data_IF_567154097571
#
_entry.id   IF_567154097571
#
_cell.length_a   1.000
_cell.length_b   1.000
_cell.length_c   1.000
_cell.angle_alpha   90.00
_cell.angle_beta   90.00
_cell.angle_gamma   90.00
#
_symmetry.space_group_name_H-M   'P 1'
#
loop_
_entity.id
_entity.type
_entity.pdbx_description
1 polymer ?
#
# COMPACT_ATOMS: atom_id res chain seq x y z
N UNK A 1 -4.50 -42.58 40.45
CA UNK A 1 -4.96 -42.72 39.44
C UNK A 1 -4.46 -40.73 38.94
N UNK A 2 -3.59 -40.51 38.34
CA UNK A 2 -3.11 -40.43 36.92
C UNK A 2 -4.52 -40.01 35.77
N UNK A 3 -4.23 -39.05 35.81
CA UNK A 3 -4.15 -38.42 34.49
C UNK A 3 -5.56 -37.77 33.63
N UNK A 4 -6.04 -36.53 32.82
CA UNK A 4 -5.12 -36.21 31.65
C UNK A 4 -5.83 -34.96 31.70
N UNK A 5 -4.46 -33.60 31.05
CA UNK A 5 -5.21 -32.45 31.07
C UNK A 5 -5.69 -32.38 29.73
N UNK A 6 -6.26 -31.63 29.08
CA UNK A 6 -6.72 -31.60 27.64
C UNK A 6 -6.26 -30.79 26.94
N UNK A 7 -5.04 -29.87 26.04
CA UNK A 7 -5.35 -28.92 25.45
C UNK A 7 -6.18 -28.73 24.45
N UNK A 8 -6.82 -27.47 24.61
CA UNK A 8 -7.42 -26.36 24.00
C UNK A 8 -7.29 -25.75 22.87
N UNK A 9 -7.12 -26.18 21.58
CA UNK A 9 -6.77 -25.50 20.31
C UNK A 9 -7.77 -24.46 20.15
N UNK A 10 -7.30 -23.50 20.15
CA UNK A 10 -8.11 -21.90 19.54
C UNK A 10 -8.34 -21.96 18.40
N UNK A 11 -9.35 -22.16 17.87
CA UNK A 11 -9.66 -22.27 16.03
C UNK A 11 -10.44 -20.66 16.06
N UNK A 12 -9.28 -19.72 15.93
CA UNK A 12 -10.39 -18.63 15.59
C UNK A 12 -10.91 -18.72 14.23
N UNK A 13 -12.21 -18.65 14.32
CA UNK A 13 -13.03 -18.27 13.39
C UNK A 13 -13.39 -16.65 13.35
N UNK A 14 -12.31 -16.43 12.14
CA UNK A 14 -13.49 -15.21 11.17
C UNK A 14 -14.66 -15.43 10.29
N UNK A 15 -15.51 -14.25 10.91
CA UNK A 15 -16.98 -14.66 10.32
C UNK A 15 -16.79 -13.50 9.35
N UNK A 16 -16.79 -14.09 7.73
CA UNK A 16 -17.06 -12.70 7.30
C UNK A 16 -18.70 -12.89 7.16
N UNK A 17 -19.55 -11.84 7.37
CA UNK A 17 -20.57 -11.73 6.92
C UNK A 17 -21.03 -11.25 5.67
N UNK A 18 -21.51 -12.34 4.85
CA UNK A 18 -22.09 -12.23 3.40
C UNK A 18 -23.66 -11.35 3.62
N UNK A 19 -24.01 -10.50 3.61
CA UNK A 19 -25.09 -9.84 3.49
C UNK A 19 -25.37 -10.45 1.82
N UNK A 20 -26.16 -11.47 1.48
CA UNK A 20 -26.79 -11.77 0.45
C UNK A 20 -27.96 -10.27 0.13
N UNK A 21 -28.04 -9.66 -0.59
CA UNK A 21 -28.82 -8.44 -1.15
C UNK A 21 -30.21 -9.07 -2.32
N UNK A 22 -30.86 -10.51 -2.08
CA UNK A 22 -31.37 -10.42 -3.30
C UNK A 22 -32.19 -9.58 -4.00
N UNK A 23 -32.08 -9.62 -5.16
CA UNK A 23 -32.97 -8.23 -5.34
C UNK A 23 -32.78 -8.41 -7.21
N UNK A 24 -33.91 -9.04 -8.00
CA UNK A 24 -34.28 -9.56 -9.26
C UNK A 24 -33.82 -8.17 -10.72
N UNK A 25 -33.00 -8.14 -11.48
CA UNK A 25 -33.13 -8.09 -13.20
C UNK A 25 -32.38 -7.55 -13.47
N UNK A 26 -32.35 -7.83 -15.13
CA UNK A 26 -31.56 -6.79 -15.37
C UNK A 26 -29.95 -6.63 -15.93
N UNK A 27 -29.52 -7.19 -17.32
CA UNK A 27 -27.58 -7.57 -17.44
C UNK A 27 -26.79 -7.57 -16.79
N UNK A 28 -26.37 -8.82 -16.52
CA UNK A 28 -25.24 -9.92 -15.79
C UNK A 28 -24.11 -8.90 -16.90
N UNK A 29 -23.40 -7.95 -17.10
CA UNK A 29 -22.47 -7.43 -17.07
C UNK A 29 -21.81 -7.55 -15.88
N UNK A 30 -21.05 -8.56 -15.60
CA UNK A 30 -20.30 -8.35 -14.11
C UNK A 30 -19.51 -7.82 -14.36
N UNK A 31 -19.39 -6.13 -13.75
CA UNK A 31 -18.49 -5.43 -13.42
C UNK A 31 -17.47 -6.12 -12.84
N UNK A 32 -16.67 -6.55 -12.99
CA UNK A 32 -15.67 -7.24 -11.99
C UNK A 32 -15.47 -6.42 -10.54
N UNK A 33 -16.29 -6.45 -9.77
CA UNK A 33 -15.76 -5.77 -8.42
C UNK A 33 -14.49 -4.48 -8.27
N UNK A 34 -15.01 -3.48 -8.67
CA UNK A 34 -13.76 -2.56 -8.33
C UNK A 34 -12.70 -2.96 -6.97
N UNK A 35 -11.49 -3.60 -6.92
CA UNK A 35 -10.69 -3.70 -5.84
C UNK A 35 -9.46 -2.73 -5.97
N UNK A 36 -9.21 -2.14 -4.77
CA UNK A 36 -7.71 -1.33 -4.63
C UNK A 36 -7.60 -1.78 -3.52
N UNK A 37 -6.28 -2.99 -2.93
CA UNK A 37 -5.95 -3.19 -1.84
C UNK A 37 -4.17 -3.15 -1.82
N UNK A 38 -4.04 -3.22 -0.31
CA UNK A 38 -2.46 -3.08 -0.45
C UNK A 38 -2.09 -2.88 1.02
N UNK A 39 -0.76 -3.45 1.03
CA UNK A 39 0.24 -3.17 2.56
C UNK A 39 1.32 -2.54 2.52
N UNK A 40 1.96 -2.26 3.55
CA UNK A 40 3.36 -2.12 3.36
C UNK A 40 4.33 -2.97 4.13
N UNK A 41 5.30 -3.38 3.50
CA UNK A 41 6.32 -4.76 3.60
C UNK A 41 7.32 -3.73 5.14
N UNK A 42 7.59 -2.79 4.51
CA UNK A 42 8.60 -1.63 4.78
C UNK A 42 8.79 -0.24 5.17
N UNK A 43 8.88 0.44 5.42
CA UNK A 43 8.36 1.84 6.00
C UNK A 43 9.85 2.40 6.86
N UNK A 44 10.82 2.80 6.34
CA UNK A 44 12.30 2.99 7.12
C UNK A 44 12.49 4.28 7.04
N UNK A 45 13.42 4.83 7.31
CA UNK A 45 14.23 5.90 7.68
C UNK A 45 15.51 6.24 8.41
N UNK A 46 16.61 5.98 7.36
CA UNK A 46 17.90 6.06 8.05
C UNK A 46 18.64 7.08 7.87
N UNK A 47 19.24 7.86 9.26
CA UNK A 47 19.70 9.16 9.47
C UNK A 47 21.15 8.48 9.53
N UNK A 48 21.91 9.85 9.00
CA UNK A 48 23.67 9.40 9.12
C UNK A 48 24.43 10.66 9.54
N UNK A 49 23.43 11.58 10.31
CA UNK A 49 24.16 13.12 10.70
C UNK A 49 23.81 14.04 9.63
N UNK A 50 23.82 13.64 8.16
CA UNK A 50 24.35 15.21 7.33
C UNK A 50 22.35 14.96 6.48
N UNK A 51 22.59 14.01 6.08
CA UNK A 51 21.09 13.17 5.33
C UNK A 51 20.43 11.98 5.72
N UNK A 52 19.53 12.31 5.04
CA UNK A 52 17.78 10.88 5.73
C UNK A 52 18.05 10.10 4.49
N UNK A 53 18.23 8.74 4.83
CA UNK A 53 17.10 7.77 3.09
C UNK A 53 16.39 7.59 4.01
N UNK A 54 15.07 7.56 2.78
CA UNK A 54 14.07 7.20 3.22
C UNK A 54 13.71 5.66 2.51
N UNK A 55 13.58 4.83 2.79
CA UNK A 55 13.08 3.35 2.17
C UNK A 55 11.94 2.47 2.27
N UNK A 56 11.11 2.28 1.11
CA UNK A 56 9.62 1.86 1.39
C UNK A 56 9.79 0.49 0.48
N UNK A 57 8.95 -0.42 1.08
CA UNK A 57 8.33 -1.78 0.24
C UNK A 57 7.32 -1.66 1.00
N UNK A 58 6.36 -2.52 -0.88
CA UNK A 58 4.92 -3.51 -0.10
C UNK A 58 4.44 -3.65 -1.72
N UNK A 59 3.07 -3.84 -1.42
CA UNK A 59 2.31 -4.15 -2.77
C UNK A 59 1.41 -3.24 -2.33
N UNK A 60 0.11 -3.22 -3.82
CA UNK A 60 -0.43 -2.45 -4.27
C UNK A 60 -1.10 -3.23 -5.44
N UNK A 61 -2.40 -3.66 -5.14
CA UNK A 61 -3.30 -4.36 -6.46
C UNK A 61 -4.40 -3.60 -6.76
N UNK A 62 -4.52 -3.78 -7.53
CA UNK A 62 -5.77 -2.61 -8.07
C UNK A 62 -6.45 -3.36 -9.75
N UNK A 63 -7.63 -2.95 -9.69
CA UNK A 63 -8.44 -3.44 -11.03
C UNK A 63 -9.02 -2.48 -11.99
N UNK A 64 -8.48 -2.24 -13.54
CA UNK A 64 -7.87 -1.34 -14.55
C UNK A 64 -6.73 -0.87 -14.49
N UNK A 65 -5.79 -1.24 -13.79
CA UNK A 65 -4.40 -0.71 -13.90
C UNK A 65 -3.29 -1.30 -14.99
N UNK A 66 -3.51 -2.46 -15.71
CA UNK A 66 -3.42 -3.11 -16.49
C UNK A 66 -2.07 -1.97 -17.52
N UNK A 67 -2.77 -0.68 -17.94
CA UNK A 67 -2.33 0.31 -18.91
C UNK A 67 -1.23 1.09 -18.15
N UNK A 68 -1.18 0.98 -16.85
CA UNK A 68 -0.63 2.34 -15.90
C UNK A 68 1.11 1.34 -16.14
N UNK A 69 1.65 2.42 -17.22
CA UNK A 69 3.10 1.57 -17.10
C UNK A 69 4.16 2.03 -15.93
N UNK A 70 3.71 3.22 -15.04
CA UNK A 70 4.82 3.88 -14.57
C UNK A 70 3.93 3.94 -12.44
N UNK A 71 4.43 3.78 -12.03
CA UNK A 71 4.33 3.43 -10.88
C UNK A 71 5.02 4.53 -9.91
N UNK A 72 4.97 4.76 -8.42
CA UNK A 72 5.23 6.14 -8.16
C UNK A 72 4.95 5.96 -6.32
N UNK A 73 5.69 6.18 -5.69
CA UNK A 73 5.83 6.10 -4.38
C UNK A 73 5.46 7.52 -3.58
N UNK A 74 4.80 8.33 -3.27
CA UNK A 74 4.49 9.74 -3.02
C UNK A 74 4.61 9.49 -0.80
N UNK A 75 5.59 10.36 -0.77
CA UNK A 75 5.35 10.77 0.85
C UNK A 75 4.43 12.18 0.60
N UNK A 76 3.72 12.01 1.74
CA UNK A 76 2.49 12.35 1.79
C UNK A 76 2.67 13.52 3.46
N UNK A 77 1.96 14.46 3.60
CA UNK A 77 2.28 15.10 4.98
C UNK A 77 0.74 14.23 5.70
N UNK A 78 0.92 13.90 6.72
CA UNK A 78 -0.89 13.16 7.54
C UNK A 78 -1.50 13.99 7.73
N UNK A 79 -1.28 15.18 8.19
CA UNK A 79 -2.07 16.08 8.33
C UNK A 79 -2.97 16.84 7.48
N UNK A 80 -2.14 17.40 6.30
CA UNK A 80 -2.64 18.23 5.33
C UNK A 80 -3.21 17.25 4.52
N UNK A 81 -3.01 16.45 3.83
CA UNK A 81 -2.37 15.24 3.04
C UNK A 81 -2.68 15.45 1.78
N UNK A 82 -1.41 16.47 1.68
CA UNK A 82 -0.27 17.38 0.68
C UNK A 82 0.85 16.42 0.43
N UNK A 83 1.32 16.64 -0.93
CA UNK A 83 2.47 16.02 -1.39
C UNK A 83 3.65 16.75 -1.07
N UNK A 84 5.03 15.97 -0.07
CA UNK A 84 6.32 16.51 0.25
C UNK A 84 6.90 16.31 -0.65
N UNK A 85 7.25 14.85 -0.91
CA UNK A 85 7.47 14.34 -2.20
C UNK A 85 7.51 12.96 -3.26
N UNK A 86 7.89 12.71 -4.18
CA UNK A 86 7.58 11.54 -4.73
C UNK A 86 8.72 11.21 -5.41
N UNK A 87 9.11 9.60 -5.93
CA UNK A 87 9.94 9.04 -6.46
C UNK A 87 9.36 8.02 -7.10
N UNK A 88 9.94 7.47 -8.26
CA UNK A 88 9.46 6.24 -9.39
C UNK A 88 10.01 5.00 -7.73
N UNK A 89 8.80 4.45 -8.59
CA UNK A 89 8.65 2.75 -7.56
C UNK A 89 9.44 1.78 -9.02
N UNK A 90 10.07 0.71 -8.50
CA UNK A 90 10.53 -0.39 -8.56
C UNK A 90 9.32 -1.27 -8.25
N UNK A 91 8.86 -1.95 -9.39
CA UNK A 91 8.43 -2.96 -9.40
C UNK A 91 8.72 -4.31 -9.01
N UNK A 92 7.79 -5.62 -8.07
CA UNK A 92 8.58 -6.74 -7.98
C UNK A 92 7.40 -7.64 -7.98
N UNK A 93 7.54 -8.92 -8.41
CA UNK A 93 6.95 -9.80 -8.49
C UNK A 93 5.96 -10.29 -7.25
N UNK A 94 5.01 -10.91 -6.65
CA UNK A 94 4.19 -11.20 -5.34
C UNK A 94 3.49 -12.21 -5.82
N UNK A 95 4.10 -13.44 -5.78
CA UNK A 95 3.62 -14.55 -6.10
C UNK A 95 2.10 -15.05 -5.01
N UNK A 96 2.40 -14.38 -3.57
CA UNK A 96 1.76 -14.51 -2.50
C UNK A 96 0.44 -13.66 -2.46
N UNK A 97 0.44 -12.53 -3.23
CA UNK A 97 -0.76 -11.94 -3.33
C UNK A 97 -1.67 -12.15 -4.49
N UNK A 98 -0.94 -12.77 -5.53
CA UNK A 98 -1.49 -13.77 -6.67
C UNK A 98 -2.52 -14.46 -6.25
N UNK A 99 -2.03 -15.19 -4.91
CA UNK A 99 -2.81 -16.32 -4.41
C UNK A 99 -3.86 -16.01 -3.83
N UNK A 100 -4.10 -14.36 -3.32
CA UNK A 100 -4.96 -14.38 -2.47
C UNK A 100 -5.89 -13.31 -3.83
N UNK A 101 -5.31 -12.97 -4.17
CA UNK A 101 -5.99 -11.54 -5.34
C UNK A 101 -6.15 -12.44 -6.76
N UNK A 102 -6.55 -13.74 -7.15
CA UNK A 102 -6.16 -14.09 -8.21
C UNK A 102 -6.77 -13.78 -9.42
N UNK A 103 -8.15 -12.75 -8.94
CA UNK A 103 -9.24 -11.73 -10.30
C UNK A 103 -8.22 -10.72 -10.73
N UNK A 104 -7.08 -9.61 -9.44
CA UNK A 104 -6.69 -8.82 -9.87
C UNK A 104 -5.67 -9.19 -11.24
N UNK A 105 -5.80 -8.55 -12.67
CA UNK A 105 -5.24 -8.89 -13.48
C UNK A 105 -3.10 -9.13 -13.37
N UNK A 106 -3.21 -8.27 -12.54
CA UNK A 106 -1.72 -7.77 -12.12
C UNK A 106 -1.18 -8.02 -10.48
N UNK A 107 -2.19 -8.71 -10.16
CA UNK A 107 -1.65 -8.99 -8.04
C UNK A 107 -0.29 -9.35 -8.01
N UNK A 108 0.42 -10.24 -9.17
CA UNK A 108 1.40 -10.66 -9.27
C UNK A 108 2.71 -9.77 -9.31
N UNK A 109 2.31 -8.60 -9.89
CA UNK A 109 3.33 -7.39 -10.26
C UNK A 109 2.89 -6.50 -9.45
N UNK A 110 2.02 -6.55 -7.86
CA UNK A 110 1.58 -5.56 -7.16
C UNK A 110 2.68 -5.02 -6.20
N UNK A 111 3.81 -5.85 -6.62
CA UNK A 111 5.29 -5.37 -5.12
C UNK A 111 5.52 -4.13 -5.90
N UNK A 112 5.96 -3.19 -4.82
CA UNK A 112 6.91 -1.97 -5.23
C UNK A 112 7.79 -1.75 -4.23
N UNK A 113 8.85 -1.00 -4.49
CA UNK A 113 9.92 -0.54 -3.96
C UNK A 113 10.33 0.73 -4.39
N UNK A 114 11.35 1.30 -3.09
CA UNK A 114 11.63 2.73 -3.71
C UNK A 114 12.76 3.32 -2.76
N UNK A 115 13.35 4.23 -2.66
CA UNK A 115 13.99 4.85 -1.62
C UNK A 115 14.55 5.98 -2.41
N UNK A 116 14.36 7.59 -1.45
CA UNK A 116 15.04 8.71 -1.55
C UNK A 116 15.90 9.35 -0.71
N UNK A 117 17.07 9.67 -1.01
CA UNK A 117 17.82 10.68 -0.17
C UNK A 117 16.84 11.82 0.09
N UNK A 118 16.89 12.40 1.41
CA UNK A 118 16.75 14.10 1.49
C UNK A 118 17.35 14.88 2.50
N UNK A 119 17.50 16.09 2.74
CA UNK A 119 17.87 17.16 3.97
C UNK A 119 16.57 16.97 4.57
N UNK A 120 16.97 16.44 6.12
CA UNK A 120 16.00 16.27 7.10
C UNK A 120 15.95 17.43 7.67
N UNK A 121 16.91 19.07 7.41
CA UNK A 121 17.06 20.29 7.63
C UNK A 121 16.05 21.17 6.87
N UNK A 122 15.41 20.14 5.74
CA UNK A 122 14.33 21.68 4.62
C UNK A 122 13.17 21.67 5.49
N UNK A 123 12.49 22.49 5.19
CA UNK A 123 11.41 22.95 5.67
C UNK A 123 10.31 22.61 5.99
N UNK A 124 10.34 21.49 4.83
CA UNK A 124 9.16 20.84 3.76
C UNK A 124 9.44 18.90 4.60
N UNK A 125 10.39 18.64 5.41
CA UNK A 125 10.25 17.89 6.06
C UNK A 125 10.87 17.79 7.71
N UNK A 126 10.82 19.35 8.11
CA UNK A 126 11.07 19.55 9.58
C UNK A 126 9.74 19.35 9.99
N UNK A 127 9.47 18.61 10.96
CA UNK A 127 8.57 18.37 11.81
C UNK A 127 6.95 17.84 11.03
N UNK A 128 7.38 17.17 10.77
CA UNK A 128 6.22 16.28 9.67
C UNK A 128 5.77 15.13 9.94
N UNK A 129 4.45 14.63 9.83
CA UNK A 129 3.46 13.46 10.08
C UNK A 129 3.33 13.08 8.91
N UNK A 130 4.38 11.81 8.60
CA UNK A 130 4.26 11.28 7.25
C UNK A 130 3.48 10.16 6.97
N UNK A 131 2.85 9.62 5.73
CA UNK A 131 2.40 8.53 5.63
C UNK A 131 2.89 8.27 3.72
N UNK A 132 2.57 7.48 3.28
CA UNK A 132 3.39 6.37 2.50
C UNK A 132 1.63 6.84 1.20
N UNK A 133 2.09 7.02 0.20
CA UNK A 133 0.70 6.70 -1.09
C UNK A 133 1.33 5.92 -1.96
N UNK A 134 1.02 4.93 -2.68
CA UNK A 134 1.52 4.45 -3.79
C UNK A 134 0.47 4.78 -5.17
N UNK A 135 0.91 5.21 -6.62
CA UNK A 135 -0.03 5.02 -7.57
C UNK A 135 0.54 4.64 -8.82
N UNK A 136 -0.16 4.09 -9.34
CA UNK A 136 -0.41 3.63 -10.47
C UNK A 136 -0.34 4.76 -11.62
N UNK A 137 0.40 4.97 -12.54
CA UNK A 137 -0.05 6.29 -13.24
C UNK A 137 0.25 6.07 -15.07
N UNK A 138 -0.60 6.76 -16.26
CA UNK A 138 -0.70 6.76 -17.08
C UNK A 138 0.57 7.94 -17.93
N UNK A 139 1.29 8.51 -16.53
CA UNK A 139 2.69 9.30 -17.35
C UNK A 139 3.97 9.28 -16.45
N UNK A 140 4.93 9.26 -17.35
CA UNK A 140 6.25 9.18 -16.92
C UNK A 140 6.60 10.69 -15.12
N UNK A 141 5.69 11.19 -15.13
CA UNK A 141 5.81 12.49 -14.58
C UNK A 141 4.54 12.06 -12.80
N UNK A 142 4.07 10.71 -13.00
CA UNK A 142 3.19 10.77 -11.80
C UNK A 142 1.92 11.37 -11.69
N UNK A 143 1.38 12.36 -12.41
CA UNK A 143 0.92 12.85 -12.34
C UNK A 143 -0.94 12.75 -12.79
N UNK A 144 -0.61 11.62 -14.12
CA UNK A 144 -1.79 11.22 -14.71
C UNK A 144 -2.68 9.91 -13.39
N UNK A 145 -2.89 9.75 -12.26
CA UNK A 145 -3.15 8.81 -11.80
C UNK A 145 -4.06 8.00 -12.39
N UNK A 146 -4.22 6.53 -12.16
CA UNK A 146 -4.99 5.85 -12.67
C UNK A 146 -5.93 5.09 -11.17
N UNK A 147 -4.27 4.75 -10.40
CA UNK A 147 -5.35 4.33 -9.05
C UNK A 147 -4.38 4.72 -7.53
N UNK A 148 -4.86 5.35 -7.00
CA UNK A 148 -4.17 5.74 -5.83
C UNK A 148 -4.54 4.39 -4.43
N UNK A 149 -3.63 4.20 -3.78
CA UNK A 149 -3.49 3.75 -2.35
C UNK A 149 -2.93 4.20 -1.28
N UNK A 150 -3.61 4.92 -0.36
CA UNK A 150 -2.99 5.35 1.00
C UNK A 150 -2.64 4.54 1.78
N UNK A 151 -1.41 4.51 2.49
CA UNK A 151 -1.08 3.17 3.43
C UNK A 151 -1.37 4.15 4.99
N UNK A 152 -2.54 4.47 5.53
CA UNK A 152 -2.64 5.12 6.68
C UNK A 152 -2.01 3.70 7.58
N UNK A 153 -0.87 4.15 7.86
CA UNK A 153 -0.35 3.78 9.41
C UNK A 153 0.02 4.74 10.64
N UNK A 154 -0.44 4.62 11.61
CA UNK A 154 -0.52 5.93 12.35
C UNK A 154 1.26 6.64 12.00
N UNK A 155 1.07 7.74 11.47
CA UNK A 155 2.34 8.10 10.33
C UNK A 155 2.98 8.18 11.28
N UNK A 156 4.63 7.38 10.80
CA UNK A 156 5.92 7.95 11.59
C UNK A 156 5.95 9.84 11.71
N UNK A 157 6.29 10.03 12.97
CA UNK A 157 6.59 11.33 13.39
C UNK A 157 8.09 11.80 13.23
N UNK A 158 8.44 12.32 11.68
CA UNK A 158 9.69 12.84 11.28
C UNK A 158 9.50 13.64 12.06
N UNK A 159 10.91 13.90 13.33
CA UNK A 159 11.11 15.58 14.09
C UNK A 159 13.12 14.85 13.95
N UNK A 160 13.37 15.76 13.03
CA UNK A 160 15.32 16.33 13.38
C UNK A 160 15.14 16.72 14.57
N UNK A 161 16.16 16.00 14.62
CA UNK A 161 16.95 16.12 16.61
C UNK A 161 17.93 17.54 16.13
#
# INVERSE_FOLDING_TARGET
MKRIFASIMIVAVLSVSFIGFSGVGLDNKVEAASQNVGSLDAFRVHYNGKSANLSVSGWHAATGVVWAHYSYIFVMNYNTGLEIARFKATQTNRPDVYRVYPNISISNQSGFSGSMNFNPFDSRWYNQRIYIMHRYSLNSNGERSVSDYHFPSNGGVWTSN
#
